data_IF_099739561867
#
_entry.id   IF_099739561867
#
_cell.length_a   1.000
_cell.length_b   1.000
_cell.length_c   1.000
_cell.angle_alpha   90.00
_cell.angle_beta   90.00
_cell.angle_gamma   90.00
#
_symmetry.space_group_name_H-M   'P 1'
#
loop_
_entity.id
_entity.type
_entity.pdbx_description
1 polymer ?
#
# COMPACT_ATOMS: atom_id res chain seq x y z
N UNK A 1 -14.74 -9.28 23.21
CA UNK A 1 -14.72 -9.05 21.87
C UNK A 1 -13.98 -8.00 21.32
N UNK A 2 -13.62 -6.83 22.02
CA UNK A 2 -12.65 -6.28 21.31
C UNK A 2 -11.34 -6.58 20.99
N UNK A 3 -11.05 -7.28 21.36
CA UNK A 3 -9.40 -7.95 21.44
C UNK A 3 -8.81 -7.90 19.68
N UNK A 4 -9.50 -7.91 19.02
CA UNK A 4 -9.26 -8.69 17.54
C UNK A 4 -9.37 -7.15 16.54
N UNK A 5 -10.42 -6.50 16.91
CA UNK A 5 -10.42 -5.91 15.87
C UNK A 5 -9.65 -4.20 16.21
N UNK A 6 -8.54 -4.26 16.63
CA UNK A 6 -7.72 -3.50 16.31
C UNK A 6 -7.53 -2.42 15.31
N UNK A 7 -6.88 -0.94 15.13
CA UNK A 7 -6.62 -0.49 14.20
C UNK A 7 -5.41 -0.91 13.22
N UNK A 8 -4.29 -1.81 14.41
CA UNK A 8 -3.26 -2.19 13.76
C UNK A 8 -3.80 -3.59 13.10
N UNK A 9 -4.61 -4.31 13.58
CA UNK A 9 -4.95 -5.73 12.52
C UNK A 9 -5.75 -5.05 11.48
N UNK A 10 -7.05 -4.24 11.34
CA UNK A 10 -7.39 -3.69 10.06
C UNK A 10 -6.19 -3.30 9.40
N UNK A 11 -4.83 -2.19 9.56
CA UNK A 11 -4.41 -1.74 8.80
C UNK A 11 -3.34 -3.06 8.33
N UNK A 12 -2.95 -3.65 8.55
CA UNK A 12 -2.55 -5.26 8.27
C UNK A 12 -3.17 -6.39 7.76
N UNK A 13 -4.40 -6.42 7.86
CA UNK A 13 -5.25 -7.00 7.33
C UNK A 13 -5.62 -6.55 5.25
N UNK A 14 -5.72 -5.38 5.42
CA UNK A 14 -5.76 -4.48 4.19
C UNK A 14 -4.14 -4.06 3.52
N UNK A 15 -3.54 -4.45 4.22
CA UNK A 15 -1.78 -4.58 3.72
C UNK A 15 -1.74 -5.24 2.93
N UNK A 16 -2.38 -6.66 3.49
CA UNK A 16 -2.41 -8.00 2.60
C UNK A 16 -3.03 -8.29 1.61
N UNK A 17 -4.33 -8.19 2.30
CA UNK A 17 -4.84 -8.35 0.92
C UNK A 17 -5.19 -7.20 -0.20
N UNK A 18 -4.88 -5.68 0.04
CA UNK A 18 -4.63 -4.56 -1.28
C UNK A 18 -2.95 -4.86 -1.77
N UNK A 19 -2.26 -5.45 -1.13
CA UNK A 19 -0.80 -5.80 -1.88
C UNK A 19 -0.95 -7.03 -2.78
N UNK A 20 -1.55 -8.02 -2.01
CA UNK A 20 -1.85 -9.53 -2.96
C UNK A 20 -2.52 -9.07 -4.06
N UNK A 21 -3.58 -8.10 -3.80
CA UNK A 21 -4.83 -8.42 -4.91
C UNK A 21 -4.21 -7.52 -6.30
N UNK A 22 -3.47 -6.56 -5.61
CA UNK A 22 -2.69 -5.33 -6.99
C UNK A 22 -1.80 -6.29 -7.46
N UNK A 23 -0.92 -7.06 -6.55
CA UNK A 23 0.00 -7.69 -7.83
C UNK A 23 -0.47 -9.13 -8.66
N UNK A 24 -2.18 -9.41 -8.37
CA UNK A 24 -2.62 -10.48 -8.81
C UNK A 24 -3.32 -9.72 -10.06
N UNK A 25 -4.07 -8.73 -9.97
CA UNK A 25 -4.41 -7.86 -10.60
C UNK A 25 -3.66 -7.59 -12.20
N UNK A 26 -2.26 -7.22 -11.64
CA UNK A 26 -1.50 -6.81 -12.40
C UNK A 26 -0.42 -8.03 -13.63
N UNK A 27 -0.72 -9.45 -12.70
CA UNK A 27 0.15 -10.75 -13.09
C UNK A 27 -1.39 -10.95 -14.69
N UNK A 28 -2.12 -10.83 -13.91
CA UNK A 28 -3.44 -11.55 -15.06
C UNK A 28 -3.63 -9.61 -16.08
N UNK A 29 -2.79 -9.51 -16.46
CA UNK A 29 -2.73 -8.46 -17.37
C UNK A 29 -3.50 -7.42 -17.19
N UNK A 30 -4.35 -7.26 -16.09
CA UNK A 30 -5.35 -6.08 -15.79
C UNK A 30 -4.95 -4.78 -15.21
N UNK A 31 -3.57 -4.13 -15.80
CA UNK A 31 -3.02 -2.98 -15.31
C UNK A 31 -3.91 -1.87 -14.50
N UNK A 32 -4.89 -1.36 -15.42
CA UNK A 32 -5.95 -0.24 -14.84
C UNK A 32 -6.32 -1.14 -13.15
N UNK A 33 -6.59 -1.82 -12.95
CA UNK A 33 -7.20 -2.28 -12.08
C UNK A 33 -5.90 -2.75 -11.00
N UNK A 34 -4.56 -3.12 -11.38
CA UNK A 34 -3.85 -3.39 -10.39
C UNK A 34 -3.01 -2.04 -9.85
N UNK A 35 -3.02 -1.30 -10.51
CA UNK A 35 -2.58 0.52 -10.47
C UNK A 35 -3.27 1.17 -9.32
N UNK A 36 -4.56 1.35 -9.87
CA UNK A 36 -5.80 1.66 -8.70
C UNK A 36 -5.50 1.09 -7.26
N UNK A 37 -5.78 -0.57 -7.17
CA UNK A 37 -5.24 -1.26 -6.06
C UNK A 37 -3.99 -1.66 -5.64
N UNK A 38 -3.02 -1.18 -6.30
CA UNK A 38 -1.74 -1.31 -5.69
C UNK A 38 -1.54 0.37 -5.13
N UNK A 39 -2.27 1.46 -5.61
CA UNK A 39 -2.28 2.81 -5.26
C UNK A 39 -2.87 2.63 -3.79
N UNK A 40 -3.75 1.94 -3.63
CA UNK A 40 -4.88 2.11 -2.13
C UNK A 40 -3.71 1.07 -1.29
N UNK A 41 -3.03 0.21 -1.50
CA UNK A 41 -2.22 -0.20 -0.83
C UNK A 41 -1.13 0.47 -0.12
N UNK A 42 -0.74 1.70 -0.71
CA UNK A 42 0.24 2.23 0.10
C UNK A 42 -0.57 3.50 1.10
N UNK A 43 -1.95 3.06 1.57
CA UNK A 43 -2.46 3.98 2.55
C UNK A 43 -1.98 2.87 3.43
N UNK A 44 -2.30 1.41 3.83
CA UNK A 44 -1.59 0.47 4.81
C UNK A 44 -0.43 0.49 4.29
N UNK A 45 0.59 0.60 4.10
CA UNK A 45 1.95 0.43 3.97
C UNK A 45 2.54 1.90 4.26
N UNK A 46 1.89 3.42 4.44
CA UNK A 46 2.43 4.04 5.39
C UNK A 46 2.25 4.24 6.39
N UNK A 47 0.59 3.97 6.89
CA UNK A 47 0.86 3.36 8.24
C UNK A 47 1.85 2.51 9.04
N UNK A 48 2.00 1.35 8.46
CA UNK A 48 2.73 0.37 8.68
C UNK A 48 4.38 0.27 8.81
N UNK A 49 5.14 1.48 7.57
CA UNK A 49 6.38 2.08 7.73
C UNK A 49 6.69 3.11 8.82
N UNK A 50 5.19 3.43 8.70
CA UNK A 50 5.72 4.76 9.99
C UNK A 50 5.92 4.44 11.80
N UNK A 51 4.70 3.35 11.69
CA UNK A 51 4.85 2.88 12.82
C UNK A 51 6.30 1.82 13.09
N UNK A 52 6.46 1.20 12.11
CA UNK A 52 7.82 0.60 12.07
C UNK A 52 9.31 1.12 12.23
N UNK A 53 9.38 2.86 11.41
CA UNK A 53 9.93 3.95 12.14
C UNK A 53 10.07 4.42 13.63
N UNK A 54 8.77 4.36 13.56
CA UNK A 54 8.38 4.96 15.60
C UNK A 54 8.76 3.76 16.60
N UNK A 55 8.67 2.51 16.39
CA UNK A 55 8.76 1.67 17.11
C UNK A 55 10.50 0.66 17.08
N UNK A 56 11.15 0.49 15.89
CA UNK A 56 12.24 0.10 15.34
C UNK A 56 13.02 0.78 14.58
N UNK A 57 13.20 2.63 14.92
CA UNK A 57 14.10 2.94 14.15
C UNK A 57 14.02 3.05 12.50
N UNK A 58 13.75 2.29 12.04
CA UNK A 58 13.73 2.01 10.45
C UNK A 58 12.94 2.63 9.34
N UNK A 59 13.82 3.77 9.87
CA UNK A 59 12.93 5.50 8.81
C UNK A 59 13.59 5.12 6.94
N UNK A 60 14.62 3.88 6.37
CA UNK A 60 14.49 4.44 5.52
C UNK A 60 13.01 3.36 4.68
N UNK A 61 12.72 2.26 5.45
CA UNK A 61 11.30 1.99 5.05
C UNK A 61 10.21 2.72 4.74
N UNK A 62 9.86 3.94 5.70
CA UNK A 62 9.16 5.10 5.42
C UNK A 62 9.26 5.99 3.95
N UNK A 63 10.97 6.12 3.83
CA UNK A 63 10.63 6.83 2.85
C UNK A 63 10.59 6.16 1.79
N UNK A 64 10.80 4.74 1.74
CA UNK A 64 10.52 4.08 0.40
C UNK A 64 9.06 4.22 0.58
N UNK A 65 8.51 3.64 0.97
CA UNK A 65 7.14 4.08 0.96
C UNK A 65 6.47 5.13 0.24
N UNK A 66 7.05 6.33 0.96
CA UNK A 66 6.84 7.46 0.07
C UNK A 66 6.84 7.55 -0.82
N UNK A 67 8.31 7.14 -1.76
CA UNK A 67 8.70 7.65 -2.85
C UNK A 67 7.53 6.23 -4.21
N UNK A 68 7.65 5.39 -3.59
CA UNK A 68 6.14 3.95 -4.29
C UNK A 68 5.25 4.83 -4.38
N UNK A 69 4.52 5.60 -3.04
CA UNK A 69 3.24 6.25 -3.18
C UNK A 69 3.66 7.44 -4.27
N UNK A 70 4.52 7.76 -4.63
CA UNK A 70 4.27 8.88 -5.76
C UNK A 70 4.57 8.06 -7.10
N UNK A 71 5.02 7.22 -7.01
CA UNK A 71 5.35 6.14 -8.32
C UNK A 71 4.04 5.80 -8.67
N UNK A 72 3.34 5.18 -7.96
CA UNK A 72 2.05 4.58 -8.14
C UNK A 72 1.07 5.61 -8.45
N UNK A 73 1.05 6.99 -7.82
CA UNK A 73 0.09 8.09 -7.87
C UNK A 73 -0.10 8.76 -9.54
N UNK A 74 2.00 8.40 -9.63
CA UNK A 74 2.19 9.12 -11.24
C UNK A 74 1.58 7.56 -11.97
N UNK A 75 1.81 6.47 -12.07
CA UNK A 75 1.35 5.57 -12.84
C UNK A 75 -0.21 5.38 -13.16
N UNK A 76 -0.81 6.21 -12.21
CA UNK A 76 -2.36 5.97 -12.36
C UNK A 76 -2.37 7.20 -13.06
N UNK A 77 -2.28 8.41 -12.81
CA UNK A 77 -2.29 9.22 -13.59
C UNK A 77 -1.75 9.88 -14.77
N UNK A 78 -0.76 8.63 -15.09
CA UNK A 78 -0.38 7.81 -16.78
C UNK A 78 -1.05 7.28 -17.41
N UNK A 79 -2.27 6.52 -16.57
CA UNK A 79 -3.09 5.89 -17.42
C UNK A 79 -4.41 6.34 -17.74
N UNK A 80 -4.83 6.98 -16.62
CA UNK A 80 -6.21 7.82 -17.08
C UNK A 80 -6.42 9.22 -17.46
N UNK A 81 -4.82 9.98 -17.88
CA UNK A 81 -5.17 11.38 -17.90
C UNK A 81 -4.05 11.63 -19.01
N UNK A 82 -3.22 10.91 -18.73
CA UNK A 82 -2.05 11.15 -20.07
C UNK A 82 -2.58 9.96 -21.45
#
# INVERSE_FOLDING_TARGET
MKKYCTLNTIMQAGLLVFTTAGFLLMSMKMPQYGLIVTLIAQIFWIYSSYKVWKEAGQIAIFINTIALTIIFGYGVLNYWVL
#
